data_IF_355652507164
#
_entry.id   IF_355652507164
#
_cell.length_a   1.000
_cell.length_b   1.000
_cell.length_c   1.000
_cell.angle_alpha   90.00
_cell.angle_beta   90.00
_cell.angle_gamma   90.00
#
_symmetry.space_group_name_H-M   'P 1'
#
loop_
_entity.id
_entity.type
_entity.pdbx_description
1 polymer ?
#
# COMPACT_ATOMS: atom_id res chain seq x y z
N UNK A 1 -12.29 29.99 8.51
CA UNK A 1 -12.29 28.34 8.51
C UNK A 1 -10.67 27.75 9.46
N UNK A 2 -11.23 27.05 10.55
CA UNK A 2 -10.10 26.59 11.62
C UNK A 2 -9.75 25.34 10.92
N UNK A 3 -8.42 25.31 10.54
CA UNK A 3 -7.71 24.13 10.34
C UNK A 3 -7.73 23.56 11.68
N UNK A 4 -8.53 22.87 12.26
CA UNK A 4 -8.15 21.77 13.29
C UNK A 4 -7.24 21.18 12.88
N UNK A 5 -5.97 21.34 13.80
CA UNK A 5 -4.92 20.64 13.22
C UNK A 5 -4.90 18.74 14.04
N UNK A 6 -5.63 18.32 12.56
CA UNK A 6 -5.56 16.59 12.55
C UNK A 6 -4.06 16.49 12.43
N UNK A 7 -3.86 15.53 13.73
CA UNK A 7 -2.53 14.81 13.73
C UNK A 7 -2.12 14.21 12.83
N UNK A 8 -1.12 14.71 12.05
CA UNK A 8 -0.42 13.72 11.12
C UNK A 8 0.30 12.31 12.06
N UNK A 9 0.12 11.41 11.14
CA UNK A 9 1.20 10.25 11.57
C UNK A 9 2.41 9.71 10.32
N UNK A 10 3.01 9.59 11.06
CA UNK A 10 4.89 9.28 10.13
C UNK A 10 4.15 8.07 9.40
N UNK A 11 3.84 7.94 7.86
CA UNK A 11 3.74 6.92 7.10
C UNK A 11 3.67 7.52 5.14
N UNK A 12 4.05 6.85 4.49
CA UNK A 12 3.65 7.13 3.11
C UNK A 12 2.62 6.28 2.63
N UNK A 13 1.67 7.31 1.59
CA UNK A 13 0.57 6.40 0.91
C UNK A 13 0.74 6.51 -0.40
N UNK A 14 0.23 5.74 -0.85
CA UNK A 14 0.19 5.51 -2.83
C UNK A 14 -1.31 5.30 -2.73
N UNK A 15 -1.86 5.93 -4.18
CA UNK A 15 -3.04 4.72 -4.91
C UNK A 15 -2.66 4.50 -5.95
N UNK A 16 -3.23 3.22 -5.38
CA UNK A 16 -3.60 2.33 -6.83
C UNK A 16 -4.78 2.16 -6.96
N UNK A 17 -4.70 2.32 -8.63
CA UNK A 17 -6.29 1.93 -9.03
C UNK A 17 -7.45 3.48 -7.82
N UNK A 18 -8.48 2.24 -7.41
CA UNK A 18 -9.16 2.91 -6.26
C UNK A 18 -9.23 3.02 -5.08
N UNK A 19 -7.99 2.21 -4.50
CA UNK A 19 -7.60 2.04 -2.86
C UNK A 19 -5.71 2.37 -2.22
N UNK A 20 -5.87 3.54 -1.52
CA UNK A 20 -4.67 3.44 -0.82
C UNK A 20 -4.30 2.35 -0.48
N UNK A 21 -2.79 2.57 -0.69
CA UNK A 21 -2.11 1.48 0.44
C UNK A 21 -1.02 2.35 0.98
N UNK A 22 -1.50 2.15 2.32
CA UNK A 22 -0.84 2.84 3.43
C UNK A 22 0.48 2.39 3.40
N UNK A 23 2.04 2.92 3.81
CA UNK A 23 2.68 2.58 3.87
C UNK A 23 3.40 3.13 5.74
N UNK A 24 3.64 1.83 6.63
CA UNK A 24 4.04 2.24 7.86
C UNK A 24 5.41 1.25 7.99
N UNK A 25 6.00 1.85 9.08
CA UNK A 25 7.25 1.91 9.56
C UNK A 25 8.19 2.52 10.25
N UNK A 26 9.38 1.49 10.90
CA UNK A 26 10.52 2.92 12.12
C UNK A 26 11.16 4.08 10.37
N UNK A 27 11.85 4.95 11.31
CA UNK A 27 12.18 5.79 10.70
C UNK A 27 13.84 5.00 10.01
N UNK A 28 13.80 5.13 8.03
CA UNK A 28 14.74 4.64 7.75
C UNK A 28 14.52 3.38 7.52
N UNK A 29 13.10 3.24 7.17
CA UNK A 29 12.89 1.69 6.81
C UNK A 29 12.35 1.16 5.05
N UNK A 30 12.24 2.35 4.83
CA UNK A 30 12.02 2.54 3.38
C UNK A 30 10.83 2.76 2.56
N UNK A 31 9.95 3.23 3.80
CA UNK A 31 8.64 3.32 3.52
C UNK A 31 8.28 4.71 2.12
N UNK A 32 9.05 5.64 2.18
CA UNK A 32 9.20 6.50 0.72
C UNK A 32 9.86 5.59 -1.06
N UNK A 33 10.92 4.83 -0.57
CA UNK A 33 11.39 4.15 -1.13
C UNK A 33 10.10 2.98 -2.05
N UNK A 34 9.47 2.50 -1.32
CA UNK A 34 8.20 1.67 -1.57
C UNK A 34 7.69 2.23 -1.87
N UNK A 35 6.98 3.54 -1.63
CA UNK A 35 5.95 4.27 -2.09
C UNK A 35 6.05 4.80 -3.42
N UNK A 36 7.57 4.87 -4.08
CA UNK A 36 8.15 5.38 -5.23
C UNK A 36 8.58 4.04 -6.32
N UNK A 37 8.79 2.90 -5.21
CA UNK A 37 8.28 1.82 -6.17
C UNK A 37 6.97 1.31 -6.81
N UNK A 38 6.03 1.79 -5.86
CA UNK A 38 4.52 1.53 -6.61
C UNK A 38 4.21 1.94 -7.69
N UNK A 39 4.57 3.69 -7.55
CA UNK A 39 4.55 4.47 -8.67
C UNK A 39 5.13 4.39 -9.64
N UNK A 40 6.49 3.73 -9.83
CA UNK A 40 7.13 3.31 -11.05
C UNK A 40 6.26 2.19 -11.55
N UNK A 41 6.00 0.56 -10.54
CA UNK A 41 5.53 -0.39 -11.43
C UNK A 41 4.19 -0.17 -11.73
N UNK A 42 3.44 1.00 -11.21
CA UNK A 42 2.35 1.11 -11.76
C UNK A 42 2.34 1.99 -13.37
N UNK A 43 3.40 2.69 -13.51
CA UNK A 43 3.63 3.24 -15.39
C UNK A 43 4.44 2.24 -15.97
N UNK A 44 5.02 1.46 -15.43
CA UNK A 44 5.84 -0.02 -16.02
C UNK A 44 4.37 -0.40 -16.36
N UNK A 45 3.35 -0.48 -16.32
CA UNK A 45 1.76 -1.59 -16.36
C UNK A 45 2.08 -3.03 -15.34
N UNK A 46 3.02 -2.91 -14.41
CA UNK A 46 2.77 -4.20 -13.69
C UNK A 46 1.54 -4.22 -12.46
N UNK A 47 1.10 -3.43 -11.91
CA UNK A 47 -0.13 -3.27 -11.55
C UNK A 47 -0.75 -2.13 -11.69
N UNK A 48 -2.12 -1.90 -11.78
CA UNK A 48 -2.91 -0.41 -11.89
C UNK A 48 -2.37 0.82 -11.72
N UNK A 49 -2.59 2.13 -12.41
CA UNK A 49 -1.93 3.10 -12.28
C UNK A 49 -2.03 3.69 -10.91
N UNK A 50 -0.93 4.12 -10.46
CA UNK A 50 -0.13 4.24 -8.97
C UNK A 50 0.12 5.78 -9.09
N UNK A 51 -0.02 6.52 -8.01
CA UNK A 51 -0.02 7.69 -7.74
C UNK A 51 0.43 8.01 -6.20
N UNK A 52 1.03 9.38 -5.62
CA UNK A 52 1.03 9.58 -4.33
C UNK A 52 0.04 9.92 -3.90
N UNK A 53 0.01 9.68 -2.55
CA UNK A 53 -1.49 10.53 -1.54
C UNK A 53 0.09 11.44 -0.94
N UNK A 54 0.70 11.13 -0.08
CA UNK A 54 1.60 11.45 0.56
C UNK A 54 2.74 10.81 1.17
N UNK A 55 3.75 11.35 1.79
CA UNK A 55 5.10 10.91 1.64
C UNK A 55 5.34 11.92 3.36
N UNK A 56 6.33 11.00 4.10
CA UNK A 56 6.83 11.20 5.15
C UNK A 56 5.52 11.44 6.22
N UNK A 57 4.42 12.31 6.18
CA UNK A 57 3.69 12.77 7.05
C UNK A 57 2.14 12.67 6.41
N UNK A 58 1.40 11.83 6.75
CA UNK A 58 -0.29 11.94 6.13
C UNK A 58 -1.50 12.10 7.34
N UNK A 59 -2.57 12.49 6.62
CA UNK A 59 -3.50 12.62 8.10
C UNK A 59 -4.38 11.36 8.01
N UNK A 60 -4.58 10.73 8.74
CA UNK A 60 -5.71 9.73 9.02
C UNK A 60 -6.65 9.67 9.70
N UNK A 61 -7.97 9.41 8.92
CA UNK A 61 -9.63 9.71 9.31
C UNK A 61 -10.29 8.70 9.16
N UNK A 62 -10.76 7.94 10.56
CA UNK A 62 -11.75 6.91 10.25
C UNK A 62 -13.13 7.95 10.41
N UNK A 63 -14.09 7.48 9.59
CA UNK A 63 -15.52 7.67 9.05
C UNK A 63 -16.24 6.76 8.66
N UNK A 64 -17.61 5.97 9.10
CA UNK A 64 -18.40 5.14 8.57
C UNK A 64 -17.81 3.25 8.51
N UNK A 65 -17.07 3.34 9.26
CA UNK A 65 -16.41 2.02 9.26
C UNK A 65 -15.08 2.08 8.20
N UNK A 66 -14.73 3.30 7.67
CA UNK A 66 -14.16 3.41 6.41
C UNK A 66 -12.78 4.54 7.04
N UNK A 67 -11.30 4.17 6.39
CA UNK A 67 -10.44 4.63 6.70
C UNK A 67 -10.00 5.57 5.44
N UNK A 68 -9.86 7.52 5.64
CA UNK A 68 -9.63 7.97 4.70
C UNK A 68 -8.07 8.69 4.68
N UNK A 69 -7.24 8.74 3.92
CA UNK A 69 -5.36 8.88 4.09
C UNK A 69 -5.15 10.06 2.99
N UNK A 70 -4.63 11.15 3.70
CA UNK A 70 -4.49 12.62 2.74
C UNK A 70 -3.37 12.97 3.21
N UNK A 71 -2.79 13.52 1.87
CA UNK A 71 -1.05 13.99 2.20
C UNK A 71 -1.35 15.46 3.90
N UNK A 72 -0.42 15.49 4.35
CA UNK A 72 -0.08 16.64 5.21
C UNK A 72 -0.32 17.82 3.74
N UNK A 73 -0.25 18.93 4.08
CA UNK A 73 -0.46 20.10 3.60
C UNK A 73 0.73 20.39 2.44
N UNK A 74 1.29 20.80 4.11
CA UNK A 74 2.75 21.09 3.67
C UNK A 74 4.19 20.24 2.61
N UNK A 75 3.30 18.68 3.01
CA UNK A 75 4.46 17.97 2.04
C UNK A 75 3.41 17.34 1.14
N UNK A 76 2.43 17.64 0.46
CA UNK A 76 1.77 17.46 -0.67
C UNK A 76 2.04 17.50 -1.84
N UNK A 77 2.02 15.94 -2.47
CA UNK A 77 3.10 16.06 -3.94
C UNK A 77 4.86 16.00 -4.01
N UNK A 78 5.12 16.45 -2.26
CA UNK A 78 6.66 15.88 -2.21
C UNK A 78 7.03 14.37 -2.07
N UNK A 79 7.83 13.83 -2.39
CA UNK A 79 8.42 12.37 -2.00
C UNK A 79 10.18 12.70 -2.12
N UNK A 80 10.97 11.94 -1.21
CA UNK A 80 12.17 12.05 -1.09
C UNK A 80 12.59 10.59 -1.91
N UNK A 81 13.91 11.02 -2.83
CA UNK A 81 14.24 9.94 -3.83
C UNK A 81 15.91 10.04 -3.31
N UNK A 82 15.89 8.49 -2.26
CA UNK A 82 17.43 8.43 -2.15
C UNK A 82 18.48 8.69 -3.26
N UNK A 83 19.54 9.79 -2.83
CA UNK A 83 20.79 10.02 -4.07
C UNK A 83 20.18 11.32 -4.83
N UNK A 84 18.63 11.47 -5.12
CA UNK A 84 18.07 12.78 -5.62
C UNK A 84 17.61 14.10 -5.09
N UNK A 85 17.55 13.57 -3.42
CA UNK A 85 17.01 14.56 -2.15
C UNK A 85 14.56 14.30 -3.41
N UNK A 86 15.01 15.45 -2.50
CA UNK A 86 13.37 15.90 -2.44
C UNK A 86 12.85 16.09 -4.06
N UNK A 87 11.79 15.54 -4.40
CA UNK A 87 10.83 15.62 -5.87
C UNK A 87 9.47 15.93 -5.99
N UNK A 88 9.03 16.22 -6.83
CA UNK A 88 7.66 16.54 -7.28
C UNK A 88 7.41 15.68 -7.98
N UNK A 89 5.69 15.48 -7.83
CA UNK A 89 4.89 14.13 -8.37
C UNK A 89 3.31 14.54 -8.59
N UNK A 90 2.97 14.15 -9.18
CA UNK A 90 1.33 14.23 -9.52
C UNK A 90 0.96 13.20 -7.90
N UNK A 91 -0.15 13.84 -7.49
CA UNK A 91 -0.44 13.28 -6.28
C UNK A 91 -1.69 13.24 -6.31
N UNK A 92 -2.75 12.52 -5.50
CA UNK A 92 -4.13 12.67 -5.42
C UNK A 92 -4.10 12.78 -4.09
N UNK A 93 -5.74 13.36 -3.74
CA UNK A 93 -5.92 14.50 -2.37
C UNK A 93 -6.12 13.89 -1.38
N UNK A 94 -6.78 12.54 -1.62
CA UNK A 94 -7.56 11.84 -0.71
C UNK A 94 -7.91 10.40 -1.27
N UNK A 95 -7.36 9.42 -0.25
CA UNK A 95 -8.18 7.91 -1.30
C UNK A 95 -8.94 7.56 0.10
N UNK A 96 -9.76 6.23 0.00
CA UNK A 96 -10.07 5.62 0.86
C UNK A 96 -8.85 3.83 1.35
N UNK A 97 -8.00 4.25 2.53
CA UNK A 97 -7.26 2.95 2.84
C UNK A 97 -7.84 1.58 2.74
N UNK A 98 -7.33 0.72 1.44
CA UNK A 98 -7.71 -0.39 1.27
C UNK A 98 -6.92 -1.74 2.07
N UNK A 99 -5.11 -1.56 2.27
CA UNK A 99 -4.19 -2.30 2.33
C UNK A 99 -3.21 -1.45 2.91
N UNK A 100 -2.46 -2.00 4.79
CA UNK A 100 -2.28 -1.30 5.09
C UNK A 100 -0.32 -2.37 4.62
N UNK A 101 0.92 -1.27 4.88
CA UNK A 101 2.04 -2.30 4.76
C UNK A 101 2.77 -2.05 5.26
N UNK A 102 3.12 -2.85 6.72
CA UNK A 102 4.09 -2.71 7.79
C UNK A 102 5.47 -3.16 7.45
N UNK A 103 5.94 -2.23 7.44
CA UNK A 103 7.86 -2.72 7.31
C UNK A 103 8.86 -2.75 8.51
N UNK A 104 9.65 -4.15 8.34
CA UNK A 104 10.04 -4.00 9.79
C UNK A 104 9.02 -4.61 10.85
N UNK A 105 8.05 -5.18 10.75
CA UNK A 105 6.92 -5.78 11.31
C UNK A 105 7.86 -7.05 12.06
N UNK A 106 7.75 -7.05 13.20
CA UNK A 106 8.70 -8.33 14.10
C UNK A 106 7.86 -9.69 14.03
N UNK A 107 6.87 -9.44 13.93
CA UNK A 107 5.50 -10.75 13.64
C UNK A 107 5.15 -11.30 11.84
N UNK A 108 6.35 -10.67 11.33
CA UNK A 108 6.59 -11.48 10.03
C UNK A 108 6.83 -12.56 9.65
N UNK A 109 6.13 -13.46 10.23
CA UNK A 109 6.53 -15.04 9.72
C UNK A 109 6.61 -15.02 8.33
N UNK A 110 7.14 -16.55 8.39
CA UNK A 110 7.03 -16.69 6.45
C UNK A 110 5.58 -17.25 5.61
N UNK A 111 4.99 -18.07 6.33
CA UNK A 111 3.30 -17.89 6.45
C UNK A 111 2.92 -17.40 7.55
N UNK A 112 2.48 -15.43 7.54
CA UNK A 112 1.62 -15.04 8.91
C UNK A 112 0.51 -16.06 9.31
N UNK A 113 -0.09 -15.95 10.56
CA UNK A 113 -1.62 -16.23 11.25
C UNK A 113 -2.59 -15.32 10.48
N UNK A 114 -3.80 -15.86 9.89
CA UNK A 114 -4.75 -14.76 10.03
C UNK A 114 -5.03 -13.31 10.28
N UNK A 115 -4.65 -13.16 11.40
CA UNK A 115 -4.55 -12.53 12.77
C UNK A 115 -3.63 -11.10 12.21
N UNK A 116 -2.21 -11.76 11.66
CA UNK A 116 -1.16 -10.62 11.42
C UNK A 116 -1.30 -9.98 9.75
N UNK A 117 -2.20 -10.77 9.08
CA UNK A 117 -2.98 -10.16 7.79
C UNK A 117 -3.96 -9.38 7.87
N UNK A 118 -4.05 -8.73 9.38
CA UNK A 118 -5.20 -7.88 9.79
C UNK A 118 -4.49 -6.52 10.56
N UNK A 119 -4.84 -5.38 10.42
CA UNK A 119 -4.70 -4.21 11.43
C UNK A 119 -5.64 -3.36 11.88
N UNK A 120 -5.75 -3.05 12.64
CA UNK A 120 -6.59 -1.56 13.41
C UNK A 120 -6.06 -0.62 13.42
N UNK A 121 -6.78 0.19 12.45
CA UNK A 121 -5.57 1.61 12.17
C UNK A 121 -7.54 2.42 12.73
N UNK A 122 -7.06 3.68 13.57
CA UNK A 122 -7.97 4.54 14.47
C UNK A 122 -9.55 3.98 14.19
N UNK A 123 -9.62 2.28 14.82
CA UNK A 123 -10.29 1.88 14.90
C UNK A 123 -10.98 0.87 13.97
N UNK A 124 -10.60 1.36 12.87
CA UNK A 124 -10.85 0.06 11.62
C UNK A 124 -10.23 -0.72 11.15
N UNK A 125 -10.34 -1.84 11.03
CA UNK A 125 -10.18 -2.74 10.32
C UNK A 125 -9.88 -3.23 9.45
N UNK A 126 -8.32 -3.08 8.86
CA UNK A 126 -8.00 -3.04 7.44
C UNK A 126 -6.98 -4.57 6.96
N UNK A 127 -6.92 -4.93 5.67
CA UNK A 127 -6.17 -5.74 5.71
C UNK A 127 -4.14 -5.68 5.64
N UNK A 128 -3.55 -5.99 6.14
CA UNK A 128 -2.43 -5.97 6.32
C UNK A 128 -1.36 -7.10 5.82
N UNK A 129 -0.29 -6.37 4.85
CA UNK A 129 1.21 -7.17 5.26
C UNK A 129 2.08 -6.85 5.79
N UNK A 130 2.48 -7.86 6.35
CA UNK A 130 3.75 -7.26 7.17
C UNK A 130 5.07 -7.48 6.47
N UNK A 131 5.88 -7.03 6.77
CA UNK A 131 7.22 -7.41 5.60
C UNK A 131 8.64 -7.39 6.88
N UNK A 132 9.27 -8.29 7.20
CA UNK A 132 10.60 -8.58 8.30
C UNK A 132 11.56 -7.51 7.83
N UNK A 133 11.89 -7.32 8.84
CA UNK A 133 13.34 -6.80 8.55
C UNK A 133 14.41 -7.77 7.50
N UNK A 134 15.30 -7.28 6.75
CA UNK A 134 16.13 -7.79 5.72
C UNK A 134 14.92 -8.14 4.45
N UNK A 135 13.82 -8.31 4.45
CA UNK A 135 12.94 -8.71 3.05
C UNK A 135 12.47 -7.60 2.42
N UNK A 136 12.34 -7.39 0.88
CA UNK A 136 11.82 -6.49 0.54
C UNK A 136 10.57 -6.86 0.25
N UNK A 137 9.85 -5.34 0.47
CA UNK A 137 8.64 -5.12 0.41
C UNK A 137 7.55 -5.67 -1.15
N UNK A 138 8.45 -4.50 -1.74
CA UNK A 138 7.86 -4.63 -3.47
C UNK A 138 7.41 -5.86 -4.08
N UNK A 139 8.14 -7.03 -4.01
CA UNK A 139 7.42 -8.19 -4.73
C UNK A 139 6.37 -8.73 -4.06
N UNK A 140 6.02 -8.78 -2.58
CA UNK A 140 4.88 -9.18 -2.02
C UNK A 140 3.74 -8.31 -1.89
N UNK A 141 4.26 -6.83 -1.99
CA UNK A 141 3.03 -6.35 -2.20
C UNK A 141 2.35 -6.11 -3.81
N UNK A 142 3.07 -6.62 -4.84
CA UNK A 142 2.99 -6.43 -6.22
C UNK A 142 1.74 -7.65 -6.49
N UNK A 143 2.18 -8.68 -5.78
CA UNK A 143 1.79 -9.89 -5.62
C UNK A 143 0.23 -9.87 -5.06
N UNK A 144 0.15 -9.33 -4.07
CA UNK A 144 -0.96 -9.06 -3.32
C UNK A 144 -2.00 -8.28 -3.97
N UNK A 145 -1.63 -6.82 -4.76
CA UNK A 145 -2.77 -6.62 -5.77
C UNK A 145 -2.77 -6.85 -7.14
N UNK A 146 -2.18 -7.55 -7.74
CA UNK A 146 -2.41 -8.25 -8.89
C UNK A 146 -3.29 -9.69 -8.36
N UNK A 147 -3.35 -10.48 -7.31
CA UNK A 147 -4.22 -11.35 -6.85
C UNK A 147 -5.57 -10.53 -6.85
N UNK A 148 -5.40 -9.96 -6.27
CA UNK A 148 -6.75 -8.81 -5.40
C UNK A 148 -7.51 -8.52 -6.81
N UNK A 149 -6.58 -7.35 -7.87
CA UNK A 149 -7.63 -7.39 -9.41
C UNK A 149 -7.81 -8.45 -10.07
N UNK A 150 -7.37 -9.37 -10.05
CA UNK A 150 -8.20 -10.93 -10.67
C UNK A 150 -9.32 -11.25 -9.64
N UNK A 151 -9.16 -11.31 -8.70
CA UNK A 151 -10.71 -11.54 -7.95
C UNK A 151 -11.93 -10.98 -8.11
N UNK A 152 -11.59 -9.68 -8.58
CA UNK A 152 -12.56 -9.09 -8.44
C UNK A 152 -13.25 -8.81 -10.34
N UNK A 153 -12.72 -9.48 -11.40
CA UNK A 153 -13.25 -9.59 -12.57
C UNK A 153 -13.66 -11.26 -12.83
N UNK A 154 -14.37 -11.32 -12.81
CA UNK A 154 -15.41 -12.52 -13.04
C UNK A 154 -14.53 -14.04 -12.75
N UNK A 155 -14.99 -14.88 -12.20
CA UNK A 155 -15.09 -16.44 -12.02
C UNK A 155 -14.28 -16.97 -13.35
N UNK A 156 -12.80 -17.61 -13.29
CA UNK A 156 -12.49 -18.19 -14.44
C UNK A 156 -13.40 -19.79 -14.63
N UNK A 157 -14.02 -19.54 -15.75
CA UNK A 157 -14.68 -21.11 -15.92
C UNK A 157 -13.61 -21.78 -16.42
N UNK A 158 -13.61 -22.96 -16.19
CA UNK A 158 -12.45 -24.05 -16.08
C UNK A 158 -12.20 -24.22 -17.55
N UNK A 159 -11.61 -23.71 -18.20
CA UNK A 159 -11.05 -24.18 -19.26
C UNK A 159 -9.89 -23.19 -19.65
N UNK A 160 -8.38 -23.90 -19.89
CA UNK A 160 -7.32 -23.30 -20.09
C UNK A 160 -7.15 -23.11 -21.29
N UNK A 161 -7.04 -21.81 -21.81
CA UNK A 161 -6.78 -21.34 -23.07
C UNK A 161 -5.27 -20.92 -22.53
N UNK A 162 -3.82 -20.94 -23.47
CA UNK A 162 -2.74 -20.46 -22.90
C UNK A 162 -2.75 -19.02 -23.68
N UNK A 163 -3.21 -17.73 -22.73
CA UNK A 163 -2.81 -16.51 -22.80
C UNK A 163 -1.58 -16.06 -21.77
N UNK A 164 -1.30 -15.04 -22.04
CA UNK A 164 -0.37 -14.21 -21.06
C UNK A 164 -0.73 -13.76 -20.03
N UNK A 165 -1.57 -14.72 -19.00
CA UNK A 165 -2.00 -14.21 -17.80
C UNK A 165 -1.47 -13.88 -16.75
N UNK A 166 -1.52 -13.31 -16.02
CA UNK A 166 -0.49 -13.55 -14.35
C UNK A 166 -1.60 -14.87 -13.75
N UNK A 167 -0.95 -15.78 -14.30
CA UNK A 167 -1.37 -17.12 -13.74
C UNK A 167 -1.00 -17.16 -11.95
N UNK A 168 -0.82 -16.34 -10.93
CA UNK A 168 -0.71 -17.14 -9.54
C UNK A 168 -1.82 -16.77 -8.96
N UNK A 169 -2.35 -18.18 -8.42
CA UNK A 169 -3.21 -19.20 -7.80
C UNK A 169 -3.17 -18.81 -6.51
N UNK A 170 -4.02 -18.54 -5.62
CA UNK A 170 -3.83 -18.81 -4.43
C UNK A 170 -2.58 -19.64 -2.96
N UNK A 171 -2.63 -19.68 -2.23
CA UNK A 171 -1.52 -19.95 -1.69
C UNK A 171 -1.69 -21.72 -1.12
N UNK A 172 -1.03 -22.30 -1.60
CA UNK A 172 -0.55 -24.13 -1.95
C UNK A 172 -0.59 -24.74 -0.45
N UNK A 173 0.06 -24.10 0.15
CA UNK A 173 0.82 -24.76 1.63
C UNK A 173 -0.53 -24.86 2.21
N UNK A 174 -0.84 -26.12 2.80
CA UNK A 174 -1.60 -26.14 4.16
C UNK A 174 -0.73 -26.87 5.16
N UNK A 175 -0.38 -26.70 5.75
CA UNK A 175 0.03 -26.92 7.13
C UNK A 175 2.29 -26.98 7.10
#
# INVERSE_FOLDING_TARGET
MTHTGDATVHASAVLVDNRAVLIRGPSGSGKSHLAFDLILAGRAGQIPKAMLIGDDRVHLQASNGQLVVRPACELAGLIEIRGLGIRRCEFARQALVGLVVDLCADDAERLPPPEALQTNVCGVLIPRIPVGRGFTALPIVLAALIMAASSSSEQPSVDCSKGIGNHMSPNIATE
#
